data_IF_672814649514
#
_entry.id   IF_672814649514
#
_cell.length_a   1.000
_cell.length_b   1.000
_cell.length_c   1.000
_cell.angle_alpha   90.00
_cell.angle_beta   90.00
_cell.angle_gamma   90.00
#
_symmetry.space_group_name_H-M   'P 1'
#
loop_
_entity.id
_entity.type
_entity.pdbx_description
1 polymer ?
#
# COMPACT_ATOMS: atom_id res chain seq x y z
N UNK A 1 -3.35 10.65 11.97
CA UNK A 1 -3.50 11.75 11.07
C UNK A 1 -2.42 11.79 10.03
N UNK A 2 -0.70 11.96 11.16
CA UNK A 2 -0.04 12.60 10.61
C UNK A 2 0.61 11.54 9.08
N UNK A 3 0.34 10.27 10.24
CA UNK A 3 1.27 8.86 9.55
C UNK A 3 0.52 8.56 8.55
N UNK A 4 -0.61 9.19 7.79
CA UNK A 4 -0.91 8.41 6.11
C UNK A 4 -0.88 9.99 5.75
N UNK A 5 -0.75 11.03 6.23
CA UNK A 5 -0.59 12.22 5.32
C UNK A 5 0.79 12.18 4.61
N UNK A 6 1.89 11.67 5.45
CA UNK A 6 2.84 10.83 4.68
C UNK A 6 3.43 9.56 3.85
N UNK A 7 2.48 8.70 4.45
CA UNK A 7 2.28 7.65 3.43
C UNK A 7 1.55 8.21 2.39
N UNK A 8 0.58 8.65 2.00
CA UNK A 8 0.45 9.84 0.52
C UNK A 8 1.19 10.41 0.06
N UNK A 9 1.81 11.20 0.46
CA UNK A 9 3.10 12.18 -0.23
C UNK A 9 4.14 11.01 -0.56
N UNK A 10 4.34 10.19 -0.07
CA UNK A 10 5.24 9.24 -0.34
C UNK A 10 4.98 8.13 -1.41
N UNK A 11 3.59 8.42 -1.61
CA UNK A 11 2.83 7.48 -2.59
C UNK A 11 2.58 8.10 -3.82
N UNK A 12 2.06 9.50 -4.25
CA UNK A 12 2.38 10.28 -4.60
C UNK A 12 4.05 10.55 -5.41
N UNK A 13 4.88 10.72 -4.72
CA UNK A 13 6.37 10.53 -5.12
C UNK A 13 6.52 9.49 -6.26
N UNK A 14 6.44 8.19 -5.73
CA UNK A 14 6.51 7.17 -6.33
C UNK A 14 5.72 7.13 -7.90
N UNK A 15 4.20 7.51 -7.61
CA UNK A 15 3.44 7.47 -8.61
C UNK A 15 3.91 8.57 -9.75
N UNK A 16 4.46 9.65 -9.38
CA UNK A 16 5.32 10.81 -10.14
C UNK A 16 6.58 9.96 -11.12
N UNK A 17 6.91 9.27 -10.12
CA UNK A 17 8.15 8.55 -10.86
C UNK A 17 7.56 7.77 -12.00
N UNK A 18 6.50 6.69 -11.78
CA UNK A 18 5.91 6.08 -12.48
C UNK A 18 5.36 6.31 -14.03
N UNK A 19 5.01 7.47 -13.53
CA UNK A 19 4.64 8.29 -14.55
C UNK A 19 5.65 8.79 -15.61
N UNK A 20 6.90 8.19 -15.32
CA UNK A 20 8.45 9.03 -15.86
C UNK A 20 9.12 8.01 -16.47
N UNK A 21 8.21 6.64 -16.45
CA UNK A 21 9.29 5.10 -17.09
C UNK A 21 7.69 4.25 -17.79
N UNK A 22 7.85 4.34 -19.06
CA UNK A 22 6.96 3.47 -20.08
C UNK A 22 7.11 2.08 -20.01
N UNK A 23 7.99 1.87 -19.30
CA UNK A 23 8.64 0.31 -19.57
C UNK A 23 8.54 -0.58 -17.89
N UNK A 24 8.11 0.12 -17.15
CA UNK A 24 8.64 -0.72 -15.71
C UNK A 24 7.31 0.22 -14.61
N UNK A 25 6.63 -0.63 -14.07
CA UNK A 25 5.63 -0.13 -13.11
C UNK A 25 6.32 -0.66 -12.13
N UNK A 26 6.50 0.47 -11.05
CA UNK A 26 6.71 0.62 -9.51
C UNK A 26 5.67 0.94 -8.74
N UNK A 27 4.96 -0.25 -8.76
CA UNK A 27 3.70 -0.98 -7.96
C UNK A 27 4.49 -1.28 -6.82
N UNK A 28 5.25 -2.15 -6.69
CA UNK A 28 5.94 -2.89 -5.29
C UNK A 28 6.28 -1.78 -4.51
N UNK A 29 6.84 -0.96 -5.18
CA UNK A 29 7.01 0.53 -3.61
C UNK A 29 6.11 0.79 -2.94
N UNK A 30 4.60 0.62 -3.28
CA UNK A 30 3.83 1.00 -2.51
C UNK A 30 3.68 -0.08 -1.29
N UNK A 31 3.83 -1.29 -1.18
CA UNK A 31 4.21 -2.44 -0.44
C UNK A 31 4.46 -1.50 0.42
N UNK A 32 5.63 -1.02 0.65
CA UNK A 32 6.45 -0.18 2.51
C UNK A 32 4.80 0.78 3.24
N UNK A 33 4.28 2.00 1.91
CA UNK A 33 3.57 2.93 2.50
C UNK A 33 2.34 2.05 3.09
N UNK A 34 1.68 1.05 2.57
CA UNK A 34 0.76 0.09 2.89
C UNK A 34 0.88 -0.61 4.23
N UNK A 35 2.25 -0.92 4.02
CA UNK A 35 2.59 -1.62 5.49
C UNK A 35 2.69 -0.64 7.00
N UNK A 36 3.41 0.56 6.63
CA UNK A 36 3.40 0.83 7.39
C UNK A 36 2.34 2.06 8.31
N UNK A 37 1.74 2.11 7.65
CA UNK A 37 0.23 2.48 7.58
C UNK A 37 -1.23 1.38 8.51
N UNK A 38 -0.62 0.41 7.86
CA UNK A 38 -1.78 -0.71 7.94
C UNK A 38 -0.97 -1.17 9.68
N UNK A 39 0.18 -1.27 10.09
CA UNK A 39 0.68 -1.80 11.37
C UNK A 39 0.95 -0.22 12.51
N UNK A 40 0.78 0.64 11.78
CA UNK A 40 0.70 2.16 13.00
C UNK A 40 -1.12 2.18 13.62
N UNK A 41 -1.79 2.56 12.36
CA UNK A 41 -3.39 2.95 12.16
C UNK A 41 -4.43 1.35 11.67
N UNK A 42 -3.55 0.20 12.03
CA UNK A 42 -4.79 -0.76 11.61
C UNK A 42 -5.02 -0.92 10.46
N UNK A 43 -6.17 -1.73 9.99
CA UNK A 43 -6.16 -2.30 8.58
C UNK A 43 -7.42 -1.68 7.70
N UNK A 44 -8.12 -0.44 8.06
CA UNK A 44 -8.77 0.50 7.72
C UNK A 44 -7.86 1.12 6.59
N UNK A 45 -7.16 2.09 7.57
CA UNK A 45 -6.15 2.91 7.51
C UNK A 45 -5.11 2.25 6.04
N UNK A 46 -4.64 0.74 6.64
CA UNK A 46 -4.21 0.20 5.15
C UNK A 46 -5.18 0.08 3.76
N UNK A 47 -6.16 -0.33 4.22
CA UNK A 47 -6.94 -0.66 3.31
C UNK A 47 -7.66 1.06 2.46
N UNK A 48 -7.70 2.17 2.92
CA UNK A 48 -7.60 2.88 2.21
C UNK A 48 -6.10 3.66 1.75
N UNK A 49 -5.41 3.33 2.17
CA UNK A 49 -4.05 3.34 1.20
C UNK A 49 -3.90 2.44 0.37
N UNK A 50 -4.20 0.95 0.13
CA UNK A 50 -4.37 0.14 -0.88
C UNK A 50 -5.16 0.44 -2.24
N UNK A 51 -6.35 1.34 -1.83
CA UNK A 51 -7.04 2.09 -2.37
C UNK A 51 -6.45 3.13 -3.37
N UNK A 52 -5.97 4.07 -2.68
CA UNK A 52 -5.40 5.23 -2.98
C UNK A 52 -4.18 4.96 -4.26
N UNK A 53 -3.07 3.57 -3.64
CA UNK A 53 -2.19 3.23 -4.90
C UNK A 53 -2.81 2.59 -5.95
N UNK A 54 -3.73 2.29 -5.61
CA UNK A 54 -4.80 1.83 -7.35
C UNK A 54 -5.28 3.16 -8.23
N UNK A 55 -5.73 3.91 -6.99
CA UNK A 55 -6.13 5.04 -8.00
C UNK A 55 -4.71 5.79 -8.82
N UNK A 56 -3.74 5.86 -8.20
CA UNK A 56 -2.57 6.58 -8.32
C UNK A 56 -1.92 5.86 -9.47
N UNK A 57 -1.99 4.37 -9.59
CA UNK A 57 -1.36 3.25 -10.58
C UNK A 57 -2.18 3.71 -11.87
N UNK A 58 -3.34 4.25 -11.65
CA UNK A 58 -4.39 4.69 -13.24
C UNK A 58 -4.04 5.69 -13.43
N UNK A 59 -3.46 6.84 -12.20
CA UNK A 59 -3.33 7.60 -12.71
C UNK A 59 -2.15 7.96 -13.76
N UNK A 60 -1.22 7.58 -13.20
CA UNK A 60 0.02 7.35 -13.93
C UNK A 60 0.06 7.12 -15.07
N UNK A 61 -0.96 6.02 -15.30
CA UNK A 61 -1.30 5.09 -16.70
C UNK A 61 -2.10 5.75 -17.60
N UNK A 62 -2.72 6.66 -17.21
CA UNK A 62 -3.96 7.80 -17.88
C UNK A 62 -2.76 9.15 -18.30
N UNK A 63 -1.85 9.12 -17.76
CA UNK A 63 -0.86 10.60 -18.09
C UNK A 63 -0.18 10.15 -18.98
N UNK A 64 0.70 8.78 -18.93
CA UNK A 64 1.99 8.58 -19.77
C UNK A 64 2.01 7.35 -20.56
N UNK A 65 0.71 6.38 -20.12
CA UNK A 65 0.63 5.21 -20.77
C UNK A 65 0.82 4.21 -19.96
N UNK A 66 0.71 3.06 -20.51
CA UNK A 66 0.93 1.59 -19.55
C UNK A 66 2.09 0.34 -20.64
N UNK A 67 2.57 -0.39 -19.64
CA UNK A 67 3.06 -1.68 -20.44
C UNK A 67 2.60 -2.61 -20.75
N UNK A 68 1.33 -2.67 -20.87
CA UNK A 68 0.38 -3.87 -21.00
C UNK A 68 0.12 -3.80 -22.04
N UNK A 69 -0.79 -4.65 -22.75
CA UNK A 69 -0.72 -5.03 -23.92
C UNK A 69 -2.26 -4.47 -24.10
N UNK A 70 -2.96 -4.42 -24.08
CA UNK A 70 -4.22 -3.55 -23.27
C UNK A 70 -4.55 -3.02 -22.38
N UNK A 71 -5.51 -2.21 -22.48
CA UNK A 71 -6.31 -1.86 -21.00
C UNK A 71 -7.73 -2.21 -20.17
N UNK A 72 -7.49 -3.74 -20.65
CA UNK A 72 -8.28 -4.72 -19.95
C UNK A 72 -7.58 -5.50 -18.88
N UNK A 73 -6.03 -5.73 -19.59
CA UNK A 73 -5.04 -6.40 -18.71
C UNK A 73 -4.36 -5.45 -17.86
N UNK A 74 -4.26 -4.30 -17.73
CA UNK A 74 -3.80 -3.07 -16.82
C UNK A 74 -4.74 -3.07 -15.87
N UNK A 75 -6.48 -3.39 -15.92
CA UNK A 75 -7.24 -3.04 -14.78
C UNK A 75 -7.35 -4.15 -14.44
N UNK A 76 -6.80 -5.50 -14.47
CA UNK A 76 -7.14 -6.49 -13.64
C UNK A 76 -5.42 -6.64 -13.47
N UNK A 77 -4.29 -6.34 -13.87
CA UNK A 77 -3.28 -6.08 -12.93
C UNK A 77 -3.65 -5.05 -12.05
N UNK A 78 -3.64 -4.16 -12.04
CA UNK A 78 -4.06 -3.07 -10.75
C UNK A 78 -4.91 -3.73 -10.06
N UNK A 79 -6.25 -4.18 -10.36
CA UNK A 79 -6.91 -5.05 -9.23
C UNK A 79 -6.29 -6.02 -8.77
N UNK A 80 -5.55 -7.25 -9.30
CA UNK A 80 -4.67 -7.66 -8.36
C UNK A 80 -3.31 -7.31 -7.53
N UNK A 81 -2.88 -6.27 -7.53
CA UNK A 81 -2.12 -5.45 -7.73
C UNK A 81 -2.62 -4.83 -5.85
N UNK A 82 -4.12 -4.37 -5.81
CA UNK A 82 -4.68 -4.07 -5.16
C UNK A 82 -5.15 -4.66 -3.59
N UNK A 83 -5.73 -5.72 -4.37
CA UNK A 83 -5.77 -7.03 -3.49
C UNK A 83 -4.70 -7.72 -3.34
N UNK A 84 -3.34 -7.32 -3.25
CA UNK A 84 -2.34 -7.97 -2.88
C UNK A 84 -2.18 -7.21 -1.27
N UNK A 85 -2.51 -6.03 -1.99
CA UNK A 85 -1.77 -4.83 -0.74
C UNK A 85 -2.55 -4.75 0.33
N UNK A 86 -4.17 -4.78 -0.28
CA UNK A 86 -5.46 -5.43 0.96
C UNK A 86 -4.99 -6.58 1.90
N UNK A 87 -4.76 -7.96 1.57
CA UNK A 87 -4.42 -8.64 1.68
C UNK A 87 -3.09 -8.61 2.66
N UNK A 88 -1.77 -7.98 2.36
CA UNK A 88 -0.73 -7.08 3.45
C UNK A 88 -1.02 -6.58 4.39
N UNK A 89 -2.01 -5.78 3.95
CA UNK A 89 -2.70 -4.73 5.09
C UNK A 89 -3.07 -5.41 6.31
N UNK A 90 -3.75 -6.41 5.89
CA UNK A 90 -4.62 -7.33 6.34
C UNK A 90 -3.87 -7.85 7.49
N UNK A 91 -2.62 -8.93 6.83
CA UNK A 91 -1.94 -9.33 7.66
C UNK A 91 -1.14 -8.56 8.62
N UNK A 92 -0.49 -7.83 8.55
CA UNK A 92 0.10 -6.71 8.81
C UNK A 92 -0.43 -5.97 9.94
N UNK A 93 -1.58 -5.53 10.04
CA UNK A 93 -2.43 -4.72 11.01
C UNK A 93 -2.80 -6.11 11.84
N UNK A 94 -3.10 -7.29 11.93
CA UNK A 94 -3.13 -8.44 13.00
C UNK A 94 -2.25 -9.07 13.32
N UNK A 95 -0.51 -8.82 12.89
CA UNK A 95 0.56 -8.85 13.48
C UNK A 95 0.93 -7.91 14.71
N UNK A 96 0.75 -6.42 13.89
CA UNK A 96 0.99 -5.20 15.19
C UNK A 96 0.12 -5.87 16.36
N UNK A 97 -1.01 -6.19 16.41
CA UNK A 97 -2.08 -6.28 17.41
C UNK A 97 -1.73 -7.43 18.37
N UNK A 98 -0.89 -8.59 17.86
CA UNK A 98 -0.79 -9.93 18.20
C UNK A 98 0.47 -8.95 19.04
N UNK A 99 2.20 -8.69 18.38
CA UNK A 99 2.62 -8.02 19.04
C UNK A 99 2.54 -7.04 20.32
N UNK A 100 1.07 -6.29 19.99
CA UNK A 100 1.15 -5.36 21.16
C UNK A 100 0.30 -6.26 22.73
N UNK A 101 -0.42 -7.43 22.09
CA UNK A 101 -1.32 -8.05 23.24
C UNK A 101 0.35 -8.85 23.63
N UNK A 102 1.29 -9.63 22.98
CA UNK A 102 2.23 -10.36 23.45
C UNK A 102 2.88 -9.03 24.74
N UNK A 103 3.75 -8.03 24.40
CA UNK A 103 4.02 -7.19 25.01
C UNK A 103 3.76 -6.42 26.29
N UNK A 104 2.05 -6.15 25.89
CA UNK A 104 1.66 -6.68 27.24
C UNK A 104 1.86 -7.58 28.72
N UNK A 105 1.51 -8.89 27.70
CA UNK A 105 2.09 -10.13 28.55
C UNK A 105 3.25 -10.53 29.20
N UNK A 106 4.05 -9.86 28.49
CA UNK A 106 5.17 -9.89 28.92
C UNK A 106 5.47 -8.98 30.17
N UNK A 107 5.30 -7.67 30.02
CA UNK A 107 5.81 -6.72 30.81
C UNK A 107 4.68 -7.37 32.16
N UNK A 108 3.28 -7.96 32.42
CA UNK A 108 2.97 -8.12 33.56
C UNK A 108 3.58 -9.65 34.35
N UNK A 109 3.86 -10.30 33.19
CA UNK A 109 4.63 -11.22 34.31
C UNK A 109 6.35 -10.92 34.48
N UNK A 110 6.61 -10.53 34.01
CA UNK A 110 8.16 -9.85 34.34
C UNK A 110 8.30 -8.19 35.68
N UNK A 111 7.06 -8.24 35.95
CA UNK A 111 6.80 -6.85 36.82
C UNK A 111 6.04 -7.30 37.51
#
# INVERSE_FOLDING_TARGET
>A
MKTLGLVVIAMAVIAAFDAQIDQVSFWPLYIGPVIAVSWESGFRSGAVASAIAGALLIAAATLCGHPYSSDFYFLIATACQVAALLILAWYVSRLAATEAVLTKLLYKLHG
#
